data_IF_993316353643
#
_entry.id   IF_993316353643
#
_cell.length_a   1.000
_cell.length_b   1.000
_cell.length_c   1.000
_cell.angle_alpha   90.00
_cell.angle_beta   90.00
_cell.angle_gamma   90.00
#
_symmetry.space_group_name_H-M   'P 1'
#
loop_
_entity.id
_entity.type
_entity.pdbx_description
1 polymer ?
#
# COMPACT_ATOMS: atom_id res chain seq x y z
N UNK A 1 8.25 -7.73 -21.48
CA UNK A 1 8.46 -8.52 -20.17
C UNK A 1 9.95 -8.05 -19.85
N UNK A 2 11.07 -8.19 -20.44
CA UNK A 2 11.96 -7.58 -19.85
C UNK A 2 12.56 -5.65 -19.34
N UNK A 3 11.56 -4.88 -20.14
CA UNK A 3 11.39 -3.46 -19.74
C UNK A 3 11.00 -3.91 -18.41
N UNK A 4 9.77 -4.06 -18.36
CA UNK A 4 9.05 -3.78 -16.75
C UNK A 4 9.96 -4.41 -15.59
N UNK A 5 10.25 -5.92 -16.14
CA UNK A 5 11.29 -6.02 -14.82
C UNK A 5 12.39 -5.21 -14.62
N UNK A 6 13.02 -4.27 -15.57
CA UNK A 6 14.02 -3.35 -15.28
C UNK A 6 13.43 -2.13 -14.37
N UNK A 7 12.40 -2.04 -14.60
CA UNK A 7 11.77 -0.76 -14.32
C UNK A 7 11.07 -1.14 -12.47
N UNK A 8 10.82 -2.42 -12.61
CA UNK A 8 10.50 -2.79 -11.15
C UNK A 8 11.87 -2.65 -10.25
N UNK A 9 12.77 -3.44 -11.19
CA UNK A 9 13.94 -3.47 -9.90
C UNK A 9 14.70 -2.31 -9.84
N UNK A 10 14.18 -0.76 -10.75
CA UNK A 10 14.66 0.60 -10.62
C UNK A 10 14.07 0.77 -9.33
N UNK A 11 12.69 0.98 -9.47
CA UNK A 11 11.64 1.32 -8.93
C UNK A 11 12.04 0.66 -6.99
N UNK A 12 12.82 -0.72 -6.93
CA UNK A 12 12.79 -0.88 -5.80
C UNK A 12 14.38 -0.27 -4.99
N UNK A 13 15.11 0.38 -5.73
CA UNK A 13 16.42 1.16 -5.52
C UNK A 13 16.00 2.64 -5.05
N UNK A 14 14.72 2.71 -5.73
CA UNK A 14 14.41 4.42 -5.38
C UNK A 14 13.38 4.05 -4.06
N UNK A 15 12.87 3.42 -3.78
CA UNK A 15 11.58 3.09 -2.95
C UNK A 15 12.61 2.29 -1.53
N UNK A 16 13.63 1.09 -1.63
CA UNK A 16 14.12 0.91 -0.59
C UNK A 16 15.51 1.41 -0.38
N UNK A 17 16.21 1.80 0.48
CA UNK A 17 17.41 2.36 0.85
C UNK A 17 18.23 1.19 1.27
N UNK A 18 17.42 0.11 1.46
CA UNK A 18 18.44 -1.15 2.11
C UNK A 18 18.82 -2.06 1.07
N UNK A 19 18.27 -1.83 -0.05
CA UNK A 19 18.82 -2.41 -1.72
C UNK A 19 20.20 -2.13 -1.92
N UNK A 20 21.00 -3.09 -2.23
CA UNK A 20 22.17 -3.03 -2.50
C UNK A 20 22.72 -3.23 -4.14
N UNK A 21 22.32 -4.43 -4.38
CA UNK A 21 22.41 -4.99 -5.84
C UNK A 21 21.47 -5.63 -6.56
N UNK A 22 21.87 -5.38 -7.53
CA UNK A 22 20.73 -6.30 -8.82
C UNK A 22 20.49 -7.41 -8.15
N UNK A 23 21.14 -8.44 -7.64
CA UNK A 23 21.45 -9.38 -7.17
C UNK A 23 20.68 -9.85 -6.20
N UNK A 24 20.70 -8.96 -5.29
CA UNK A 24 20.13 -8.88 -4.09
C UNK A 24 18.51 -8.75 -4.11
N UNK A 25 18.13 -7.41 -5.01
CA UNK A 25 16.49 -7.45 -5.38
C UNK A 25 16.03 -8.42 -6.36
N UNK A 26 16.91 -9.42 -7.43
CA UNK A 26 16.16 -11.05 -7.85
C UNK A 26 16.15 -11.54 -7.28
N UNK A 27 16.73 -12.29 -6.05
CA UNK A 27 16.83 -13.24 -5.36
C UNK A 27 15.86 -12.92 -3.98
N UNK A 28 16.19 -11.36 -3.37
CA UNK A 28 15.68 -11.54 -2.11
C UNK A 28 14.15 -10.83 -1.88
N UNK A 29 14.07 -10.35 -2.83
CA UNK A 29 12.33 -9.63 -2.73
C UNK A 29 11.48 -10.30 -3.05
N UNK A 30 10.48 -10.72 -2.41
CA UNK A 30 9.24 -11.60 -2.75
C UNK A 30 8.40 -10.82 -3.49
N UNK A 31 8.20 -9.32 -3.39
CA UNK A 31 7.07 -8.17 -3.87
C UNK A 31 7.59 -8.35 -6.06
N UNK A 32 8.63 -8.21 -6.18
CA UNK A 32 9.53 -8.47 -7.68
C UNK A 32 9.04 -9.85 -8.16
N UNK A 33 9.22 -11.11 -7.18
CA UNK A 33 9.17 -12.09 -7.71
C UNK A 33 7.13 -12.24 -8.02
N UNK A 34 6.18 -11.90 -6.98
CA UNK A 34 5.29 -11.64 -6.97
C UNK A 34 4.41 -11.11 -8.50
N UNK A 35 5.13 -9.85 -8.72
CA UNK A 35 4.70 -9.08 -9.91
C UNK A 35 5.19 -9.75 -11.10
N UNK A 36 6.50 -10.44 -11.27
CA UNK A 36 6.93 -11.42 -12.36
C UNK A 36 5.98 -12.29 -12.38
N UNK A 37 5.85 -12.91 -11.70
CA UNK A 37 5.17 -14.33 -11.75
C UNK A 37 3.75 -13.97 -11.70
N UNK A 38 2.39 -13.04 -11.72
CA UNK A 38 1.75 -12.57 -11.82
C UNK A 38 1.34 -12.34 -13.13
N UNK A 39 2.36 -11.75 -13.81
CA UNK A 39 2.34 -11.32 -15.09
C UNK A 39 1.77 -12.44 -16.23
N UNK A 40 2.83 -13.59 -15.99
CA UNK A 40 2.60 -15.11 -16.53
C UNK A 40 0.92 -15.46 -16.28
N UNK A 41 0.58 -15.34 -15.23
CA UNK A 41 -0.40 -15.99 -14.53
C UNK A 41 -1.65 -15.02 -15.34
N UNK A 42 -1.59 -13.64 -15.35
CA UNK A 42 -2.44 -12.76 -16.49
C UNK A 42 -2.62 -12.92 -17.28
N UNK A 43 -1.68 -13.18 -18.04
CA UNK A 43 -1.17 -13.83 -19.20
C UNK A 43 -2.14 -14.67 -19.96
N UNK A 44 -1.93 -15.87 -19.25
CA UNK A 44 -2.90 -17.28 -18.97
C UNK A 44 -4.50 -17.08 -18.96
N UNK A 45 -4.53 -16.34 -17.96
CA UNK A 45 -5.83 -15.75 -17.85
C UNK A 45 -6.49 -15.18 -18.54
N UNK A 46 -6.20 -13.82 -19.32
CA UNK A 46 -6.52 -13.84 -20.71
C UNK A 46 -6.57 -14.43 -21.93
N UNK A 47 -5.51 -15.67 -21.81
CA UNK A 47 -5.75 -16.34 -23.02
C UNK A 47 -7.23 -17.99 -22.15
N UNK A 48 -7.95 -17.33 -21.62
CA UNK A 48 -8.92 -18.36 -20.86
C UNK A 48 -8.17 -19.62 -20.05
N UNK A 49 -7.30 -19.66 -19.77
CA UNK A 49 -6.66 -20.68 -19.28
C UNK A 49 -6.90 -20.76 -17.74
N UNK A 50 -7.84 -20.55 -17.34
CA UNK A 50 -8.39 -19.70 -15.93
C UNK A 50 -7.29 -21.38 -14.51
N UNK A 51 -8.18 -22.27 -14.88
CA UNK A 51 -7.27 -23.82 -13.87
C UNK A 51 -6.11 -23.26 -13.93
N UNK A 52 -5.00 -23.31 -14.98
CA UNK A 52 -3.48 -22.95 -14.94
C UNK A 52 -2.89 -21.72 -14.56
N UNK A 53 -3.83 -20.36 -14.74
CA UNK A 53 -3.68 -19.15 -14.25
C UNK A 53 -3.80 -19.16 -12.73
N UNK A 54 -4.72 -19.95 -12.26
CA UNK A 54 -5.23 -20.09 -10.83
C UNK A 54 -3.85 -21.05 -9.87
N UNK A 55 -3.87 -22.00 -10.52
CA UNK A 55 -2.27 -22.31 -10.28
C UNK A 55 -1.29 -21.70 -9.87
N UNK A 56 -0.82 -21.34 -11.33
CA UNK A 56 0.09 -20.70 -10.99
C UNK A 56 0.69 -19.65 -10.14
N UNK A 57 -0.79 -18.95 -9.95
CA UNK A 57 -1.08 -17.52 -8.56
C UNK A 57 -0.97 -18.36 -7.48
N UNK A 58 -1.26 -20.04 -7.32
CA UNK A 58 -1.18 -20.68 -5.86
C UNK A 58 0.47 -21.15 -5.65
N UNK A 59 0.97 -21.04 -6.39
CA UNK A 59 2.44 -21.40 -6.42
C UNK A 59 3.20 -20.20 -5.98
N UNK A 60 2.85 -19.03 -6.75
CA UNK A 60 3.33 -17.97 -6.11
C UNK A 60 3.22 -17.49 -4.71
N UNK A 61 2.14 -17.69 -4.56
CA UNK A 61 1.39 -17.71 -3.17
C UNK A 61 2.61 -18.45 -1.85
N UNK A 62 2.48 -19.80 -2.13
CA UNK A 62 3.15 -20.32 -1.52
C UNK A 62 4.35 -20.23 -1.19
N UNK A 63 5.41 -19.83 -2.54
CA UNK A 63 6.39 -19.34 -2.82
C UNK A 63 7.37 -17.83 -2.17
N UNK A 64 5.93 -16.84 -1.77
CA UNK A 64 6.33 -15.37 -1.44
C UNK A 64 5.85 -15.10 -0.51
N UNK A 65 4.61 -15.99 0.01
CA UNK A 65 3.43 -15.22 1.06
C UNK A 65 2.40 -14.20 0.22
N UNK A 66 2.47 -14.10 -0.90
CA UNK A 66 1.54 -12.77 -1.53
C UNK A 66 0.69 -13.29 -2.24
N UNK A 67 -0.18 -13.46 -2.26
CA UNK A 67 -1.88 -13.96 -2.62
C UNK A 67 -1.85 -12.51 -3.88
N UNK A 68 -2.04 -12.88 -4.87
CA UNK A 68 -2.54 -12.37 -6.18
C UNK A 68 -3.34 -13.08 -7.04
N UNK A 69 -4.83 -12.44 -7.59
CA UNK A 69 -5.96 -13.08 -8.20
C UNK A 69 -5.43 -12.35 -9.65
N UNK A 70 -5.09 -14.00 -10.41
CA UNK A 70 -4.43 -13.47 -11.93
C UNK A 70 -5.49 -13.04 -12.47
N UNK A 71 -6.67 -12.69 -12.56
CA UNK A 71 -7.88 -11.15 -13.17
C UNK A 71 -7.21 -9.83 -12.70
N UNK A 72 -6.76 -10.03 -11.31
CA UNK A 72 -6.57 -8.15 -11.42
C UNK A 72 -5.21 -7.70 -12.28
N UNK A 73 -5.58 -6.26 -12.64
CA UNK A 73 -4.91 -5.39 -13.08
C UNK A 73 -3.91 -4.94 -12.27
N UNK A 74 -3.00 -4.85 -12.93
CA UNK A 74 -1.24 -4.61 -12.39
C UNK A 74 -0.72 -3.02 -13.13
N UNK A 75 -1.16 -1.88 -12.78
CA UNK A 75 0.16 -1.10 -13.26
C UNK A 75 1.71 -1.48 -13.53
N UNK A 76 2.36 -0.69 -13.53
CA UNK A 76 3.96 -0.50 -13.88
C UNK A 76 4.79 0.19 -12.60
N UNK A 77 5.79 -0.23 -12.48
CA UNK A 77 6.80 0.72 -11.15
C UNK A 77 5.72 0.28 -9.74
N UNK A 78 5.16 -0.96 -9.97
CA UNK A 78 4.26 -1.18 -8.01
C UNK A 78 6.01 -1.82 -7.50
N UNK A 79 5.23 -1.38 -6.19
CA UNK A 79 6.15 -1.99 -5.42
C UNK A 79 5.48 -2.46 -3.78
N UNK A 80 5.77 -3.62 -3.79
CA UNK A 80 5.37 -4.39 -2.84
C UNK A 80 6.63 -4.85 -1.65
N UNK A 81 6.45 -3.92 -0.63
CA UNK A 81 7.20 -4.22 0.83
C UNK A 81 7.14 -4.85 1.39
N UNK A 82 8.39 -5.85 1.64
CA UNK A 82 8.05 -7.24 2.70
C UNK A 82 7.40 -8.25 1.35
N UNK A 83 6.07 -7.62 1.69
CA UNK A 83 4.88 -8.62 0.87
C UNK A 83 4.29 -9.46 1.79
N UNK A 84 4.75 -10.33 3.01
CA UNK A 84 4.20 -11.12 3.84
C UNK A 84 2.57 -11.13 3.74
N UNK A 85 1.84 -11.82 4.08
CA UNK A 85 0.16 -11.39 3.85
C UNK A 85 -0.63 -10.45 2.79
N UNK A 86 0.05 -10.13 1.94
CA UNK A 86 -0.90 -9.04 1.29
C UNK A 86 -1.59 -10.16 0.28
N UNK A 87 -2.93 -9.67 -0.46
CA UNK A 87 -4.05 -10.05 -1.08
C UNK A 87 -4.72 -9.28 -1.67
N UNK A 88 -4.23 -9.69 -3.52
CA UNK A 88 -5.31 -8.47 -3.75
C UNK A 88 -6.40 -9.60 -4.90
N UNK A 89 -7.14 -9.30 -4.64
CA UNK A 89 -8.41 -10.21 -5.55
C UNK A 89 -8.74 -9.85 -6.79
N UNK A 90 -9.61 -10.92 -7.25
CA UNK A 90 -9.63 -10.78 -8.99
C UNK A 90 -9.81 -9.56 -9.81
N UNK A 91 -10.88 -8.85 -9.19
CA UNK A 91 -11.29 -7.40 -9.91
C UNK A 91 -10.62 -6.11 -9.19
N UNK A 92 -9.43 -6.31 -8.67
CA UNK A 92 -8.46 -4.80 -7.92
C UNK A 92 -7.96 -4.30 -9.08
N UNK A 93 -7.63 -3.24 -9.07
CA UNK A 93 -6.81 -2.78 -10.82
C UNK A 93 -6.06 -1.44 -9.74
N UNK A 94 -4.71 -1.74 -9.77
CA UNK A 94 -3.76 -0.95 -9.18
C UNK A 94 -3.15 0.02 -10.51
N UNK A 95 -2.98 1.39 -10.30
CA UNK A 95 -2.75 2.06 -11.09
C UNK A 95 -1.00 2.18 -10.95
N UNK A 96 -0.16 2.93 -11.82
CA UNK A 96 1.32 2.37 -12.16
C UNK A 96 1.92 3.52 -10.54
N UNK A 97 3.36 3.49 -9.99
CA UNK A 97 3.83 3.87 -9.19
C UNK A 97 3.12 3.69 -7.63
N UNK A 98 2.44 2.81 -7.54
CA UNK A 98 1.93 2.59 -6.09
C UNK A 98 2.48 1.74 -5.46
N UNK A 99 2.56 1.88 -4.14
CA UNK A 99 3.41 0.90 -3.11
C UNK A 99 2.20 0.87 -2.14
N UNK A 100 2.54 -1.47 -1.90
CA UNK A 100 1.79 -1.89 -1.05
C UNK A 100 3.02 -2.85 0.23
N UNK A 101 2.64 -2.40 1.39
CA UNK A 101 3.03 -2.75 2.25
C UNK A 101 2.63 -4.12 3.01
N UNK A 102 3.66 -5.48 3.34
CA UNK A 102 2.81 -6.37 3.80
C UNK A 102 1.82 -6.17 4.91
N UNK A 103 0.76 -7.46 4.93
CA UNK A 103 -0.35 -8.00 5.43
C UNK A 103 -1.52 -7.13 4.66
N UNK A 104 -1.53 -6.28 3.75
CA UNK A 104 -2.44 -5.55 2.90
C UNK A 104 -3.37 -6.44 2.01
N UNK A 105 -4.66 -5.99 2.25
CA UNK A 105 -5.66 -6.68 1.72
C UNK A 105 -6.68 -5.68 1.05
N UNK A 106 -6.60 -5.98 -1.16
CA UNK A 106 -7.59 -5.13 -1.58
C UNK A 106 -9.02 -6.20 -1.71
N UNK A 107 -9.62 -6.20 -0.88
CA UNK A 107 -10.43 -7.16 -0.02
C UNK A 107 -12.10 -6.75 -1.17
N UNK A 108 -13.62 -7.77 -1.72
CA UNK A 108 -14.58 -7.52 -1.87
C UNK A 108 -15.51 -7.68 -0.44
N UNK A 109 -16.51 -7.01 -1.13
CA UNK A 109 -17.51 -6.81 -0.29
C UNK A 109 -18.54 -7.54 -0.38
N UNK A 110 -18.62 -8.15 -1.82
CA UNK A 110 -19.73 -8.96 -2.28
C UNK A 110 -19.57 -10.16 -2.85
N UNK A 111 -20.37 -11.12 -2.70
CA UNK A 111 -20.70 -11.94 -3.39
C UNK A 111 -20.95 -12.14 -4.93
N UNK A 112 -21.22 -10.97 -5.37
CA UNK A 112 -22.17 -10.82 -6.99
C UNK A 112 -20.61 -11.06 -7.56
N UNK A 113 -20.72 -11.57 -8.98
CA UNK A 113 -19.61 -11.09 -10.19
C UNK A 113 -19.68 -9.86 -10.23
N UNK A 114 -18.48 -9.22 -11.13
CA UNK A 114 -17.97 -8.25 -11.50
C UNK A 114 -17.52 -6.98 -10.52
N UNK A 115 -17.62 -6.07 -10.54
CA UNK A 115 -15.95 -5.27 -10.12
C UNK A 115 -17.00 -5.06 -8.35
N UNK A 116 -16.03 -5.94 -7.58
CA UNK A 116 -16.46 -5.69 -6.03
C UNK A 116 -14.66 -5.48 -5.03
N UNK A 117 -14.16 -5.49 -5.98
CA UNK A 117 -12.23 -4.96 -5.41
C UNK A 117 -12.00 -3.43 -5.92
N UNK A 118 -11.12 -2.96 -4.85
CA UNK A 118 -10.79 -1.81 -5.16
C UNK A 118 -10.53 -1.13 -6.17
N UNK A 119 -10.19 0.24 -6.80
CA UNK A 119 -9.16 0.10 -7.44
C UNK A 119 -8.25 1.86 -6.93
N UNK A 120 -6.81 1.28 -7.10
CA UNK A 120 -5.54 2.19 -6.34
C UNK A 120 -5.54 3.13 -7.62
N UNK A 121 -5.62 4.08 -7.66
CA UNK A 121 -4.97 5.15 -8.75
C UNK A 121 -3.41 5.44 -8.78
N UNK A 122 -2.79 5.87 -9.25
CA UNK A 122 -1.26 5.99 -9.74
C UNK A 122 -0.79 6.88 -8.35
N UNK A 123 0.51 6.41 -7.89
CA UNK A 123 1.14 7.01 -7.10
C UNK A 123 0.50 6.72 -5.49
N UNK A 124 -0.34 5.50 -5.64
CA UNK A 124 -0.86 5.54 -4.31
C UNK A 124 -0.04 5.13 -3.32
N UNK A 125 -0.21 5.17 -1.96
CA UNK A 125 0.64 4.14 -0.62
C UNK A 125 -0.34 3.54 0.51
N UNK A 126 -0.29 2.27 0.37
CA UNK A 126 -1.07 1.78 1.28
C UNK A 126 0.10 0.90 2.57
N UNK A 127 -0.25 1.23 4.04
CA UNK A 127 0.25 1.35 4.89
C UNK A 127 0.06 -0.04 5.28
N UNK A 128 1.41 -0.89 6.21
CA UNK A 128 1.29 -2.44 6.14
C UNK A 128 -0.02 -2.46 7.17
N UNK A 129 -0.39 -3.89 6.49
CA UNK A 129 -1.87 -3.97 7.16
C UNK A 129 -2.98 -3.48 6.61
N UNK A 130 -3.24 -2.62 6.16
CA UNK A 130 -4.69 -1.95 6.23
C UNK A 130 -5.25 -3.01 5.06
N UNK A 131 -6.75 -2.67 5.29
CA UNK A 131 -7.56 -3.19 4.31
C UNK A 131 -8.31 -2.61 4.02
N UNK A 132 -8.68 -2.55 2.50
CA UNK A 132 -9.38 -1.47 1.07
C UNK A 132 -10.30 -2.68 0.60
N UNK A 133 -11.45 -2.29 0.98
CA UNK A 133 -12.53 -3.34 1.44
C UNK A 133 -13.50 -2.65 0.31
N UNK A 134 -14.40 -3.23 -1.15
CA UNK A 134 -15.16 -2.97 -1.63
C UNK A 134 -14.79 -1.95 -2.77
N UNK A 135 -15.87 -2.30 -4.54
CA UNK A 135 -15.58 -0.98 -5.36
C UNK A 135 -15.03 -0.02 -5.14
N UNK A 136 -14.37 0.82 -4.42
CA UNK A 136 -14.29 1.80 -4.17
C UNK A 136 -12.75 2.26 -4.97
N UNK A 137 -12.85 3.43 -4.66
CA UNK A 137 -11.40 4.45 -5.76
C UNK A 137 -10.13 4.95 -4.31
N UNK A 138 -9.45 4.80 -4.57
CA UNK A 138 -8.42 5.36 -3.69
C UNK A 138 -7.60 6.00 -4.43
N UNK A 139 -8.17 7.64 -4.60
CA UNK A 139 -7.41 8.40 -5.60
C UNK A 139 -6.01 8.74 -5.77
N UNK A 140 -5.46 9.13 -6.43
CA UNK A 140 -4.04 9.55 -7.27
C UNK A 140 -3.00 10.01 -5.84
N UNK A 141 -2.12 9.60 -5.49
CA UNK A 141 -1.31 9.98 -4.73
C UNK A 141 -1.76 10.25 -3.15
N UNK A 142 -2.76 9.22 -2.93
CA UNK A 142 -3.97 9.53 -1.38
C UNK A 142 -2.48 7.97 -0.67
N UNK A 143 -2.73 8.46 0.65
CA UNK A 143 -2.06 7.56 1.32
C UNK A 143 -2.66 6.81 2.39
N UNK A 144 -2.60 5.66 2.63
CA UNK A 144 -3.55 4.92 3.63
C UNK A 144 -2.55 4.41 4.44
N UNK A 145 -3.01 4.80 6.01
CA UNK A 145 -2.43 4.57 7.30
C UNK A 145 -2.43 3.09 7.74
N UNK A 146 -1.13 2.75 8.35
CA UNK A 146 -1.29 1.24 8.62
C UNK A 146 -2.49 0.97 9.29
N UNK A 147 -2.72 -0.47 9.80
CA UNK A 147 -4.16 -1.07 9.51
C UNK A 147 -5.23 -0.45 9.63
N UNK A 148 -5.49 0.90 8.86
CA UNK A 148 -6.80 1.33 8.68
C UNK A 148 -7.26 0.04 7.87
N UNK A 149 -8.72 0.38 8.23
CA UNK A 149 -10.15 -0.11 7.56
C UNK A 149 -10.58 0.77 6.46
N UNK A 150 -10.53 0.77 4.97
CA UNK A 150 -11.09 1.98 4.13
C UNK A 150 -12.12 1.36 3.78
N UNK A 151 -13.42 1.94 3.39
CA UNK A 151 -14.65 1.39 3.32
C UNK A 151 -15.09 1.93 2.41
N UNK A 152 -14.81 3.68 2.06
CA UNK A 152 -15.65 4.45 1.28
C UNK A 152 -14.21 5.21 -0.08
N UNK A 153 -14.59 6.10 -0.76
CA UNK A 153 -14.06 6.32 -1.45
C UNK A 153 -12.77 7.56 -0.90
N UNK A 154 -11.58 7.20 -1.48
CA UNK A 154 -10.38 8.59 -0.45
C UNK A 154 -10.42 9.28 -1.47
N UNK A 155 -10.39 10.95 -1.88
CA UNK A 155 -9.72 11.51 -2.60
C UNK A 155 -8.25 11.77 -3.24
N UNK A 156 -8.09 12.16 -4.34
CA UNK A 156 -6.26 12.29 -4.21
C UNK A 156 -6.12 12.93 -3.13
N UNK A 157 -4.54 12.64 -3.03
CA UNK A 157 -3.42 13.42 -2.31
C UNK A 157 -4.15 13.19 -0.76
N UNK A 158 -5.58 12.72 -0.44
CA UNK A 158 -5.77 12.53 0.76
C UNK A 158 -4.92 11.22 1.85
N UNK A 159 -4.97 11.83 3.00
CA UNK A 159 -4.67 10.53 4.08
C UNK A 159 -5.94 10.04 4.82
N UNK A 160 -5.84 8.79 4.45
CA UNK A 160 -7.04 7.97 5.30
C UNK A 160 -6.34 6.65 6.48
N UNK A 161 -6.48 6.97 7.87
CA UNK A 161 -6.50 6.17 8.84
C UNK A 161 -7.69 5.91 9.71
N UNK A 162 -7.16 4.88 10.37
CA UNK A 162 -7.74 4.58 11.36
C UNK A 162 -8.66 3.18 10.78
N UNK A 163 -10.37 2.75 12.24
CA UNK A 163 -10.84 1.83 11.89
C UNK A 163 -12.53 1.98 12.30
N UNK A 164 -13.30 2.45 11.69
CA UNK A 164 -12.93 3.03 9.88
C UNK A 164 -12.21 3.87 9.69
N UNK A 165 -11.67 3.86 8.27
CA UNK A 165 -10.97 4.73 8.19
C UNK A 165 -11.29 6.17 8.22
N UNK A 166 -10.67 7.12 8.46
CA UNK A 166 -11.19 8.59 8.23
C UNK A 166 -10.28 9.45 7.59
N UNK A 167 -10.89 10.40 6.87
CA UNK A 167 -9.70 11.57 5.76
C UNK A 167 -9.24 12.46 7.41
N UNK A 168 -8.20 12.54 7.14
CA UNK A 168 -7.36 13.62 7.63
C UNK A 168 -6.71 14.92 6.49
N UNK A 169 -7.54 15.91 7.41
CA UNK A 169 -7.46 16.92 6.63
C UNK A 169 -5.91 17.88 6.40
N UNK A 170 -5.10 17.91 5.14
CA UNK A 170 -4.10 18.34 4.78
C UNK A 170 -3.34 19.50 5.46
N UNK A 171 -4.27 20.39 5.39
CA UNK A 171 -4.24 21.77 5.99
C UNK A 171 -3.96 21.96 7.74
N UNK A 172 -3.99 21.01 8.49
CA UNK A 172 -3.24 20.68 9.73
C UNK A 172 -2.09 20.39 9.77
N UNK A 173 -1.49 19.35 8.84
CA UNK A 173 -0.62 18.43 8.81
C UNK A 173 0.68 19.10 8.52
N UNK A 174 0.59 19.90 7.33
CA UNK A 174 1.62 21.05 7.29
C UNK A 174 2.89 21.19 7.69
N UNK A 175 2.26 21.45 8.64
CA UNK A 175 3.04 22.95 9.96
C UNK A 175 3.17 21.72 10.94
N UNK A 176 3.26 20.73 11.51
CA UNK A 176 3.58 19.45 11.95
C UNK A 176 4.36 19.03 11.25
N UNK A 177 4.20 18.42 10.04
CA UNK A 177 5.54 17.51 8.82
C UNK A 177 6.45 18.37 9.32
N UNK A 178 6.42 19.64 8.79
CA UNK A 178 7.71 20.75 9.06
C UNK A 178 8.47 21.01 10.53
N UNK A 179 7.41 20.65 11.51
CA UNK A 179 8.19 20.02 13.12
C UNK A 179 8.68 19.31 12.82
N UNK A 180 8.08 17.76 12.93
CA UNK A 180 8.51 16.84 12.85
C UNK A 180 9.85 16.36 12.20
N UNK A 181 10.14 16.85 10.95
CA UNK A 181 10.81 16.93 10.30
C UNK A 181 12.46 17.79 11.01
N UNK A 182 11.63 18.93 10.98
CA UNK A 182 13.01 19.38 12.22
C UNK A 182 13.70 18.65 13.86
N UNK A 183 12.76 17.64 14.14
CA UNK A 183 12.98 17.29 15.03
C UNK A 183 13.66 15.77 14.82
N UNK A 184 13.99 15.40 13.44
CA UNK A 184 14.30 14.52 12.73
C UNK A 184 13.72 12.62 12.98
N UNK A 185 11.83 13.54 12.96
CA UNK A 185 11.29 11.98 13.24
C UNK A 185 10.51 12.11 11.87
N UNK A 186 10.83 11.07 11.08
CA UNK A 186 10.06 10.71 9.85
C UNK A 186 8.68 9.87 10.29
N UNK A 187 7.89 10.34 10.98
CA UNK A 187 6.38 9.43 11.45
C UNK A 187 5.83 8.85 10.11
N UNK A 188 5.96 7.57 10.10
CA UNK A 188 4.78 6.80 9.40
C UNK A 188 3.36 7.24 10.07
N UNK A 189 2.77 7.99 9.31
CA UNK A 189 1.55 8.16 9.45
C UNK A 189 0.83 7.83 10.89
N UNK A 190 1.33 8.72 12.34
CA UNK A 190 0.97 8.39 13.08
C UNK A 190 -0.70 9.51 13.25
N UNK A 191 -1.88 8.83 13.16
CA UNK A 191 -3.07 9.00 13.29
C UNK A 191 -3.35 10.07 14.29
N UNK A 192 -3.65 11.02 14.97
CA UNK A 192 -4.14 11.73 15.94
C UNK A 192 -5.67 10.67 16.09
N UNK A 193 -5.90 10.10 17.30
CA UNK A 193 -7.56 9.71 17.72
C UNK A 193 -7.36 11.19 18.87
N UNK A 194 -8.12 12.38 18.26
CA UNK A 194 -8.25 13.18 18.88
C UNK A 194 -8.88 12.69 20.59
N UNK A 195 -9.42 11.64 20.70
CA UNK A 195 -9.83 10.99 22.06
C UNK A 195 -9.35 10.03 22.60
N UNK A 196 -7.97 9.50 21.86
CA UNK A 196 -6.43 9.19 22.60
C UNK A 196 -6.26 9.30 23.91
N UNK A 197 -6.42 8.77 25.00
CA UNK A 197 -5.94 9.58 26.33
C UNK A 197 -4.09 9.62 26.25
N UNK A 198 -3.28 8.68 25.47
CA UNK A 198 -2.07 8.72 25.18
C UNK A 198 -1.42 9.66 24.30
N UNK A 199 -2.47 10.14 23.41
CA UNK A 199 -1.99 11.09 21.95
C UNK A 199 -2.25 12.47 23.16
N UNK A 200 -3.59 12.89 23.93
CA UNK A 200 -4.05 13.99 24.53
C UNK A 200 -3.11 14.53 26.15
N UNK A 201 -2.03 13.50 26.69
CA UNK A 201 -0.89 13.41 27.62
C UNK A 201 0.35 13.63 26.63
N UNK A 202 0.60 13.48 25.60
CA UNK A 202 2.16 13.32 24.78
C UNK A 202 1.19 15.30 24.12
N UNK A 203 0.87 15.30 23.57
CA UNK A 203 0.11 17.07 23.51
C UNK A 203 0.46 17.78 24.23
N UNK A 204 -0.10 17.38 25.58
CA UNK A 204 -0.01 18.48 26.96
C UNK A 204 1.43 18.82 27.00
N UNK A 205 2.35 17.26 27.02
CA UNK A 205 3.91 18.13 27.61
C UNK A 205 4.06 18.55 26.33
N UNK A 206 3.93 18.34 25.55
CA UNK A 206 5.01 19.02 23.77
C UNK A 206 4.48 20.61 24.43
N UNK A 207 3.20 20.79 24.59
CA UNK A 207 2.90 22.07 24.82
C UNK A 207 3.13 22.99 26.13
N UNK A 208 3.65 22.32 26.63
CA UNK A 208 4.53 22.42 28.28
C UNK A 208 5.54 23.11 27.80
N UNK A 209 6.55 22.45 27.12
CA UNK A 209 7.68 22.27 26.48
C UNK A 209 7.60 23.37 26.05
N UNK A 210 6.74 23.66 25.40
CA UNK A 210 7.50 24.86 24.31
C UNK A 210 7.59 26.14 25.16
N UNK A 211 6.07 26.34 26.08
CA UNK A 211 5.95 27.09 26.99
C UNK A 211 7.06 27.57 28.15
N UNK A 212 8.01 26.82 28.39
CA UNK A 212 9.29 26.45 28.85
C UNK A 212 10.33 27.11 28.26
N UNK A 213 10.31 26.83 27.14
CA UNK A 213 11.61 27.67 26.31
C UNK A 213 11.67 29.64 25.76
N UNK A 214 10.58 29.80 25.93
CA UNK A 214 10.04 31.32 25.38
C UNK A 214 10.48 32.26 26.94
N UNK A 215 11.02 32.09 28.08
CA UNK A 215 11.91 32.81 29.24
C UNK A 215 12.73 32.80 29.29
#
# INVERSE_FOLDING_TARGET
MFSLMREDIACVFERDPAARTTWEVLTCYPGLHALTLHRCAHWLWGQRLRWMARFVSHLVRWLTGIEIHPGATIGRRVFIDHGMGVVIGETAVIGDDCTLYHGVTLGGTSWNKGKRHPTLEPGVVIGAGAKVLGPITVGKGAKIGSNAVVVRDVPPGAVAVGIPARIVDAGHDKAREEKAEKMGFSAYAVSRNEDDPLSLAIHGLLDHADRKSVV
#
